data_IF_135501329775
#
_entry.id   IF_135501329775
#
_cell.length_a   1.000
_cell.length_b   1.000
_cell.length_c   1.000
_cell.angle_alpha   90.00
_cell.angle_beta   90.00
_cell.angle_gamma   90.00
#
_symmetry.space_group_name_H-M   'P 1'
#
loop_
_entity.id
_entity.type
_entity.pdbx_description
1 polymer ?
#
# COMPACT_ATOMS: atom_id res chain seq x y z
N UNK A 1 35.76 -11.26 12.25
CA UNK A 1 34.40 -11.45 12.68
C UNK A 1 33.58 -9.98 13.12
N UNK A 2 33.09 -9.93 11.74
CA UNK A 2 31.80 -8.77 11.88
C UNK A 2 30.32 -9.47 12.73
N UNK A 3 30.73 -8.31 13.71
CA UNK A 3 29.65 -9.03 14.49
C UNK A 3 28.18 -7.90 14.03
N UNK A 4 26.72 -8.86 13.96
CA UNK A 4 25.83 -8.41 13.09
C UNK A 4 24.93 -7.41 14.31
N UNK A 5 25.04 -6.39 13.92
CA UNK A 5 24.29 -5.35 15.06
C UNK A 5 22.81 -5.94 14.86
N UNK A 6 21.95 -6.18 15.83
CA UNK A 6 20.71 -6.72 15.82
C UNK A 6 20.11 -4.99 16.03
N UNK A 7 18.77 -4.98 14.98
CA UNK A 7 17.94 -3.66 15.03
C UNK A 7 17.23 -3.48 15.99
N UNK A 8 17.15 -2.37 16.19
CA UNK A 8 16.64 -1.32 17.48
C UNK A 8 15.06 -1.87 17.77
N UNK A 9 15.23 -2.04 19.19
CA UNK A 9 13.76 -2.32 19.89
C UNK A 9 12.58 -1.17 19.23
N UNK A 10 12.26 -1.25 18.26
CA UNK A 10 10.78 -0.82 17.81
C UNK A 10 9.97 -0.82 19.43
N UNK A 11 10.04 0.31 19.97
CA UNK A 11 9.20 0.34 21.14
C UNK A 11 7.46 0.63 21.21
N UNK A 12 6.59 0.33 21.77
CA UNK A 12 5.01 -0.18 21.72
C UNK A 12 4.13 0.54 21.05
N UNK A 13 3.62 -0.46 19.62
CA UNK A 13 3.00 -0.07 19.27
C UNK A 13 1.79 0.93 19.50
N UNK A 14 1.39 1.96 18.72
CA UNK A 14 0.06 2.29 18.84
C UNK A 14 -0.85 1.72 18.27
N UNK A 15 -1.79 0.60 19.86
CA UNK A 15 -2.21 -0.36 19.50
C UNK A 15 -4.06 -0.80 18.76
N UNK A 16 -4.05 0.63 18.58
CA UNK A 16 -5.47 0.96 17.60
C UNK A 16 -5.08 0.96 15.96
N UNK A 17 -3.64 0.73 15.79
CA UNK A 17 -3.63 0.31 14.12
C UNK A 17 -3.50 -1.09 14.12
N UNK A 18 -3.47 -1.57 15.05
CA UNK A 18 -3.04 -3.28 15.12
C UNK A 18 -4.62 -3.52 14.15
N UNK A 19 -4.58 -3.74 12.81
CA UNK A 19 -5.43 -4.79 12.16
C UNK A 19 -5.60 -6.47 13.83
N UNK A 20 -7.13 -6.29 13.98
CA UNK A 20 -7.17 -7.34 14.69
C UNK A 20 -6.52 -8.47 14.49
N UNK A 21 -5.45 -9.24 15.44
CA UNK A 21 -4.91 -9.98 14.55
C UNK A 21 -6.38 -11.55 14.94
N UNK A 22 -7.47 -11.27 15.47
CA UNK A 22 -8.43 -12.06 15.78
C UNK A 22 -9.45 -11.81 14.67
N UNK A 23 -9.35 -10.68 13.94
CA UNK A 23 -10.23 -10.39 12.42
C UNK A 23 -9.64 -11.35 11.13
N UNK A 24 -8.23 -11.98 11.39
CA UNK A 24 -7.85 -12.58 10.49
C UNK A 24 -7.90 -13.90 10.95
N UNK A 25 -8.83 -14.97 10.40
CA UNK A 25 -9.28 -15.91 11.05
C UNK A 25 -7.66 -16.73 10.09
N UNK A 26 -6.83 -16.64 11.46
CA UNK A 26 -6.11 -17.62 11.15
C UNK A 26 -6.43 -19.53 11.16
N UNK A 27 -6.22 -19.98 9.99
CA UNK A 27 -6.26 -21.31 10.49
C UNK A 27 -5.43 -21.88 9.93
N UNK A 28 -4.82 -22.48 10.88
CA UNK A 28 -3.57 -23.42 11.31
C UNK A 28 -3.28 -24.28 10.85
N UNK A 29 -2.18 -24.62 9.46
CA UNK A 29 -1.97 -25.38 9.05
C UNK A 29 -1.68 -27.21 9.26
N UNK A 30 -2.81 -27.46 9.26
CA UNK A 30 -2.51 -29.01 9.31
C UNK A 30 -1.72 -29.54 8.29
N UNK A 31 -0.35 -29.82 8.44
CA UNK A 31 0.51 -30.24 7.25
C UNK A 31 -0.17 -31.07 6.25
N UNK A 32 -0.38 -30.98 5.04
CA UNK A 32 -0.51 -32.74 4.47
C UNK A 32 0.87 -33.21 3.35
N UNK A 33 0.98 -34.34 3.86
CA UNK A 33 2.32 -34.92 2.95
C UNK A 33 1.57 -34.63 1.78
N UNK A 34 2.39 -33.90 1.06
CA UNK A 34 2.47 -34.00 -0.63
C UNK A 34 2.30 -34.68 -1.46
N UNK A 35 1.37 -35.29 -2.53
CA UNK A 35 1.60 -36.13 -3.01
C UNK A 35 1.88 -35.53 -4.43
N UNK A 36 2.39 -35.57 -5.37
CA UNK A 36 2.27 -34.57 -6.66
C UNK A 36 1.63 -35.53 -7.43
N UNK A 37 0.19 -35.53 -8.30
CA UNK A 37 -0.29 -35.74 -9.24
C UNK A 37 -0.04 -35.10 -10.20
N UNK A 38 0.16 -35.66 -11.02
CA UNK A 38 0.48 -34.65 -12.35
C UNK A 38 -0.48 -34.47 -13.30
N UNK A 39 -0.66 -32.85 -13.01
CA UNK A 39 -1.31 -32.27 -13.88
C UNK A 39 -2.30 -32.66 -14.79
N UNK A 40 -3.55 -32.32 -15.16
CA UNK A 40 -4.05 -32.70 -16.70
C UNK A 40 -3.34 -31.88 -17.67
N UNK A 41 -3.18 -32.35 -18.95
CA UNK A 41 -2.54 -31.57 -19.94
C UNK A 41 -3.61 -30.44 -20.82
N UNK A 42 -3.21 -29.02 -20.56
CA UNK A 42 -3.70 -28.25 -21.78
C UNK A 42 -5.54 -28.16 -21.65
N UNK A 43 -6.35 -26.88 -21.08
CA UNK A 43 -7.09 -26.33 -21.52
C UNK A 43 -6.08 -24.43 -22.03
N UNK A 44 -6.85 -24.13 -23.27
CA UNK A 44 -5.83 -22.64 -23.51
C UNK A 44 -6.35 -21.50 -22.40
N UNK A 45 -5.46 -21.06 -22.17
CA UNK A 45 -5.38 -19.63 -21.08
C UNK A 45 -7.12 -18.55 -21.13
N UNK A 46 -6.89 -18.68 -21.99
CA UNK A 46 -8.01 -17.41 -22.48
C UNK A 46 -9.50 -18.16 -21.77
N UNK A 47 -10.14 -18.88 -21.44
CA UNK A 47 -11.57 -19.55 -20.89
C UNK A 47 -11.09 -20.02 -19.24
N UNK A 48 -10.13 -19.38 -18.18
CA UNK A 48 -10.22 -19.12 -17.05
C UNK A 48 -10.54 -18.42 -16.72
N UNK A 49 -11.25 -17.72 -16.59
CA UNK A 49 -12.11 -16.61 -16.01
C UNK A 49 -11.81 -16.75 -14.32
N UNK A 50 -11.82 -16.19 -13.23
CA UNK A 50 -11.22 -15.98 -12.10
C UNK A 50 -12.04 -17.09 -11.19
N UNK A 51 -12.85 -17.87 -11.58
CA UNK A 51 -12.86 -19.14 -10.71
C UNK A 51 -11.69 -20.24 -10.63
N UNK A 52 -10.62 -19.65 -11.13
CA UNK A 52 -9.71 -20.67 -11.40
C UNK A 52 -8.97 -20.38 -10.13
N UNK A 53 -8.49 -19.13 -9.39
CA UNK A 53 -7.66 -19.26 -8.66
C UNK A 53 -7.75 -19.45 -7.44
N UNK A 54 -9.37 -19.46 -6.79
CA UNK A 54 -9.70 -19.79 -5.41
C UNK A 54 -10.03 -21.51 -5.16
N UNK A 55 -9.95 -22.19 -6.31
CA UNK A 55 -10.21 -23.88 -6.22
C UNK A 55 -9.29 -24.68 -5.09
N UNK A 56 -8.00 -24.34 -5.10
CA UNK A 56 -6.93 -25.07 -5.43
C UNK A 56 -6.52 -24.99 -3.46
N UNK A 57 -6.18 -23.87 -3.03
CA UNK A 57 -6.06 -23.39 -1.63
C UNK A 57 -6.81 -22.41 -0.71
N UNK A 58 -7.22 -22.72 0.39
CA UNK A 58 -8.03 -21.66 1.07
C UNK A 58 -6.76 -20.54 1.49
N UNK A 59 -7.38 -19.17 1.78
CA UNK A 59 -6.89 -17.97 1.58
C UNK A 59 -6.00 -18.10 3.26
N UNK A 60 -5.08 -17.60 3.27
CA UNK A 60 -4.53 -17.62 4.50
C UNK A 60 -5.26 -16.20 5.40
N UNK A 61 -5.59 -15.77 5.05
CA UNK A 61 -6.55 -14.02 5.17
C UNK A 61 -7.55 -13.64 4.29
N UNK A 62 -8.59 -13.16 5.06
CA UNK A 62 -9.63 -12.73 3.78
C UNK A 62 -10.15 -11.52 5.03
N UNK A 63 -10.82 -10.40 3.59
CA UNK A 63 -11.32 -9.35 4.62
C UNK A 63 -12.10 -8.26 2.90
N UNK A 64 -12.43 -7.28 3.60
CA UNK A 64 -13.09 -6.25 2.76
C UNK A 64 -12.63 -4.42 2.76
N UNK A 65 -12.28 -4.10 1.78
CA UNK A 65 -11.96 -2.60 1.67
C UNK A 65 -12.77 -2.07 2.48
N UNK A 66 -13.85 -2.12 2.81
CA UNK A 66 -15.29 -1.25 3.77
C UNK A 66 -14.36 -1.09 5.58
N UNK A 67 -13.55 -2.16 5.28
CA UNK A 67 -12.63 -2.34 6.93
C UNK A 67 -11.34 -1.89 6.90
N UNK A 68 -10.72 -2.36 5.44
CA UNK A 68 -9.46 -2.58 5.53
C UNK A 68 -8.58 -1.93 4.08
N UNK A 69 -8.95 -0.38 3.72
CA UNK A 69 -8.33 0.13 2.49
C UNK A 69 -6.85 -0.88 2.36
N UNK A 70 -6.99 -0.78 0.66
CA UNK A 70 -5.63 -0.98 -0.22
C UNK A 70 -4.52 -0.65 0.71
N UNK A 71 -4.66 0.75 1.13
CA UNK A 71 -2.99 0.92 1.24
C UNK A 71 -2.30 0.40 2.88
N UNK A 72 -3.23 0.16 4.03
CA UNK A 72 -3.62 -0.68 5.18
C UNK A 72 -3.01 -2.18 4.71
N UNK A 73 -3.33 -2.69 3.44
CA UNK A 73 -3.02 -3.88 3.46
C UNK A 73 -1.38 -4.42 2.53
N UNK A 74 -1.07 -2.86 1.78
CA UNK A 74 0.19 -3.11 1.35
C UNK A 74 0.99 -2.40 2.41
N UNK A 75 0.58 -1.38 3.47
CA UNK A 75 1.62 -1.32 4.35
C UNK A 75 1.83 -2.83 5.22
N UNK A 76 0.69 -3.36 5.48
CA UNK A 76 1.09 -4.61 6.46
C UNK A 76 1.72 -5.69 6.05
N UNK A 77 1.55 -5.91 4.58
CA UNK A 77 2.27 -6.75 3.98
C UNK A 77 4.13 -6.35 3.77
N UNK A 78 3.85 -4.70 3.66
CA UNK A 78 5.63 -4.41 3.73
C UNK A 78 6.05 -4.23 5.31
N UNK A 79 5.19 -4.11 6.41
CA UNK A 79 6.12 -4.50 7.60
C UNK A 79 6.33 -5.76 8.39
N UNK A 80 5.62 -6.82 7.56
CA UNK A 80 5.42 -8.18 8.26
C UNK A 80 6.44 -9.11 6.73
N UNK A 81 7.26 -8.34 6.07
CA UNK A 81 7.92 -8.84 4.83
C UNK A 81 6.99 -9.90 4.07
N UNK A 82 6.00 -9.95 4.11
CA UNK A 82 5.09 -10.87 3.40
C UNK A 82 5.38 -11.78 1.92
N UNK A 83 5.18 -13.03 1.69
CA UNK A 83 5.06 -13.19 0.56
C UNK A 83 4.14 -13.87 0.04
N UNK A 84 3.26 -13.83 -0.85
CA UNK A 84 1.99 -14.52 -1.27
C UNK A 84 1.28 -13.38 -2.03
N UNK A 85 0.05 -14.37 -2.86
CA UNK A 85 -0.54 -13.81 -3.42
C UNK A 85 -1.69 -13.01 -2.86
N UNK A 86 -2.05 -12.24 -3.32
CA UNK A 86 -3.75 -11.36 -3.09
C UNK A 86 -4.55 -11.04 -4.07
N UNK A 87 -5.59 -11.76 -3.88
CA UNK A 87 -6.56 -11.88 -4.58
C UNK A 87 -7.86 -11.09 -4.49
N UNK A 88 -8.23 -9.83 -5.82
CA UNK A 88 -9.26 -8.63 -4.89
C UNK A 88 -10.42 -8.98 -5.83
N UNK A 89 -11.76 -9.02 -5.04
CA UNK A 89 -13.12 -9.25 -6.04
C UNK A 89 -14.09 -8.17 -6.24
N UNK A 90 -14.01 -7.54 -7.18
CA UNK A 90 -15.08 -6.20 -7.13
C UNK A 90 -16.60 -7.02 -6.42
N UNK A 91 -17.24 -5.90 -5.92
CA UNK A 91 -18.76 -6.17 -6.15
C UNK A 91 -19.20 -6.16 -7.15
N UNK A 92 -20.30 -7.29 -6.72
CA UNK A 92 -21.09 -7.42 -8.51
C UNK A 92 -22.61 -6.48 -8.22
N UNK A 93 -22.29 -5.79 -9.45
CA UNK A 93 -23.37 -4.30 -9.30
C UNK A 93 -24.99 -5.58 -9.94
N UNK A 94 -25.01 -6.03 -10.47
CA UNK A 94 -26.07 -7.39 -11.75
C UNK A 94 -25.68 -8.54 -11.14
N UNK A 95 -26.80 -9.01 -10.86
CA UNK A 95 -26.70 -10.29 -9.93
C UNK A 95 -26.72 -11.59 -11.60
N UNK A 96 -25.90 -11.28 -12.61
CA UNK A 96 -26.13 -11.81 -14.04
C UNK A 96 -24.42 -11.66 -14.64
N UNK A 97 -24.13 -10.58 -13.86
CA UNK A 97 -22.46 -10.26 -13.81
C UNK A 97 -21.45 -10.64 -13.23
N UNK A 98 -20.41 -11.72 -13.69
CA UNK A 98 -19.19 -12.30 -13.64
C UNK A 98 -18.20 -11.03 -13.06
N UNK A 99 -17.89 -11.21 -11.55
CA UNK A 99 -17.24 -10.95 -10.46
C UNK A 99 -15.72 -10.57 -11.32
N UNK A 100 -15.29 -9.39 -11.51
CA UNK A 100 -14.26 -8.80 -11.75
C UNK A 100 -13.15 -9.15 -10.66
N UNK A 101 -12.04 -9.50 -11.28
CA UNK A 101 -10.63 -10.04 -10.19
C UNK A 101 -9.51 -9.80 -10.54
N UNK A 102 -8.74 -9.27 -9.84
CA UNK A 102 -7.87 -9.01 -10.04
C UNK A 102 -6.75 -9.63 -8.73
N UNK A 103 -5.34 -9.75 -9.39
CA UNK A 103 -4.44 -10.34 -8.36
C UNK A 103 -2.85 -10.16 -8.26
N UNK A 104 -2.60 -10.07 -7.59
CA UNK A 104 -0.99 -9.19 -7.14
C UNK A 104 -0.48 -9.84 -6.62
N UNK A 105 1.10 -10.30 -6.35
CA UNK A 105 2.00 -11.06 -6.12
C UNK A 105 3.21 -9.96 -5.46
N UNK A 106 3.25 -10.38 -4.20
CA UNK A 106 4.26 -9.85 -3.12
C UNK A 106 5.18 -10.91 -2.79
N UNK A 107 6.42 -10.13 -3.00
CA UNK A 107 7.63 -10.61 -2.38
C UNK A 107 8.38 -9.99 -1.26
N UNK A 108 8.33 -10.23 0.00
CA UNK A 108 8.88 -9.94 1.04
C UNK A 108 7.89 -8.38 1.43
N UNK A 109 6.94 -8.13 1.06
CA UNK A 109 5.71 -6.77 1.07
C UNK A 109 5.96 -6.64 -0.33
N UNK A 110 7.30 -6.04 -1.44
CA UNK A 110 6.80 -5.40 -2.35
C UNK A 110 6.60 -6.24 -3.04
N UNK A 111 5.67 -5.48 -4.38
CA UNK A 111 4.56 -5.86 -4.83
C UNK A 111 5.58 -6.57 -6.64
N UNK A 112 5.71 -7.59 -7.39
CA UNK A 112 6.14 -7.75 -8.39
C UNK A 112 5.63 -8.65 -9.44
N UNK A 113 4.52 -8.84 -9.82
CA UNK A 113 3.52 -9.14 -10.16
C UNK A 113 2.17 -8.54 -10.04
N UNK A 114 1.01 -8.27 -10.80
CA UNK A 114 0.11 -7.79 -10.76
C UNK A 114 -0.68 -8.22 -12.06
N UNK A 115 -2.03 -8.68 -11.88
CA UNK A 115 -2.87 -9.11 -12.65
C UNK A 115 -4.29 -8.20 -12.70
N UNK A 116 -4.50 -7.17 -13.41
CA UNK A 116 -5.59 -6.54 -13.21
C UNK A 116 -6.85 -7.39 -14.55
N UNK A 117 -7.96 -7.32 -13.56
CA UNK A 117 -9.27 -8.20 -14.75
C UNK A 117 -9.82 -7.31 -15.72
N UNK A 118 -9.68 -5.81 -15.55
CA UNK A 118 -9.59 -4.55 -16.73
C UNK A 118 -8.14 -4.36 -17.59
N UNK A 119 -8.66 -3.76 -18.10
CA UNK A 119 -7.52 -2.84 -19.23
C UNK A 119 -6.90 -1.64 -19.02
N UNK A 120 -6.10 -2.18 -18.10
CA UNK A 120 -5.70 -1.01 -17.65
C UNK A 120 -4.17 -0.99 -17.78
N UNK A 121 -3.73 0.12 -18.23
CA UNK A 121 -2.11 0.25 -18.16
C UNK A 121 -1.70 -0.32 -19.63
N UNK A 122 -2.25 -0.88 -20.84
CA UNK A 122 -2.15 -1.70 -21.69
C UNK A 122 -0.36 -1.65 -22.27
N UNK A 123 0.46 -2.61 -22.36
CA UNK A 123 1.72 -2.60 -22.68
C UNK A 123 2.44 -1.65 -24.11
N UNK A 124 1.34 -1.86 -24.91
CA UNK A 124 1.48 -1.25 -26.09
C UNK A 124 0.93 0.14 -26.06
N UNK A 125 -0.37 0.76 -25.57
CA UNK A 125 -0.47 2.08 -25.26
C UNK A 125 0.71 2.82 -24.64
N UNK A 126 0.84 2.24 -23.31
CA UNK A 126 2.30 2.35 -22.67
C UNK A 126 3.52 2.75 -23.14
N UNK A 127 3.92 1.65 -24.10
CA UNK A 127 5.02 2.31 -25.45
C UNK A 127 4.65 3.32 -25.76
N UNK A 128 3.77 3.40 -26.71
CA UNK A 128 3.19 4.37 -27.47
C UNK A 128 3.44 5.75 -26.47
N UNK A 129 2.95 5.97 -25.22
CA UNK A 129 3.34 7.44 -24.46
C UNK A 129 4.17 7.48 -24.06
N UNK A 130 4.92 6.47 -24.22
CA UNK A 130 6.85 6.93 -23.60
C UNK A 130 7.51 6.87 -25.64
N UNK A 131 7.15 7.16 -26.39
CA UNK A 131 7.41 7.44 -27.42
C UNK A 131 8.54 6.49 -28.06
N UNK A 132 8.52 5.34 -27.37
CA UNK A 132 9.16 4.07 -27.83
C UNK A 132 8.76 3.07 -28.29
N UNK A 133 7.42 2.95 -29.15
CA UNK A 133 6.79 2.63 -30.10
C UNK A 133 5.81 3.59 -30.80
N UNK A 134 5.66 3.61 -32.13
CA UNK A 134 4.89 4.15 -32.99
C UNK A 134 3.32 3.39 -33.25
N UNK A 135 2.09 4.53 -32.99
CA UNK A 135 0.99 4.08 -33.20
C UNK A 135 0.59 3.18 -34.38
N UNK A 136 0.95 3.50 -35.42
CA UNK A 136 1.36 2.61 -36.48
C UNK A 136 1.97 1.19 -37.02
N UNK A 137 2.92 1.47 -35.39
CA UNK A 137 3.72 -0.28 -35.84
C UNK A 137 2.41 -0.82 -34.59
N UNK A 138 2.03 -0.33 -33.61
CA UNK A 138 1.49 -1.49 -32.85
C UNK A 138 0.16 -2.07 -33.75
N UNK A 139 -0.27 -1.54 -34.77
CA UNK A 139 -1.69 -1.49 -35.40
C UNK A 139 -1.12 -2.79 -36.70
N UNK A 140 0.24 -2.97 -37.25
CA UNK A 140 1.04 -3.26 -38.23
C UNK A 140 0.81 -5.10 -37.87
N UNK A 141 0.40 -6.26 -38.87
CA UNK A 141 0.83 -7.34 -38.94
C UNK A 141 1.78 -7.57 -38.67
N UNK A 142 2.57 -8.26 -37.75
CA UNK A 142 2.10 -9.67 -37.09
C UNK A 142 1.63 -9.42 -35.77
N UNK A 143 2.12 -7.70 -34.98
CA UNK A 143 1.80 -6.94 -33.77
C UNK A 143 0.11 -7.20 -33.51
N UNK A 144 -0.53 -7.00 -33.99
CA UNK A 144 -2.13 -6.84 -34.00
C UNK A 144 -2.81 -7.96 -33.62
N UNK A 145 -2.40 -9.60 -34.12
CA UNK A 145 -3.37 -10.07 -33.70
C UNK A 145 -3.79 -10.59 -32.71
N UNK A 146 -4.82 -10.54 -32.16
CA UNK A 146 -5.97 -10.76 -30.44
C UNK A 146 -5.95 -12.22 -30.34
N UNK A 147 -5.88 -12.74 -29.28
CA UNK A 147 -5.38 -11.79 -27.97
C UNK A 147 -4.07 -12.66 -27.46
N UNK A 148 -2.88 -11.73 -27.73
CA UNK A 148 -1.49 -11.96 -27.58
C UNK A 148 -1.75 -11.43 -25.46
N UNK A 149 -1.59 -12.50 -25.03
CA UNK A 149 -0.40 -12.13 -24.01
C UNK A 149 0.62 -11.32 -23.93
N UNK A 150 0.23 -10.66 -23.10
CA UNK A 150 1.64 -8.83 -22.60
C UNK A 150 3.01 -9.55 -22.55
N UNK A 151 3.62 -10.63 -22.31
CA UNK A 151 4.46 -11.55 -22.32
C UNK A 151 4.87 -12.01 -24.09
N UNK A 152 4.09 -12.25 -24.62
CA UNK A 152 4.09 -12.55 -26.24
C UNK A 152 4.51 -11.46 -27.03
N UNK A 153 4.15 -9.86 -26.60
CA UNK A 153 3.86 -8.80 -27.39
C UNK A 153 5.29 -8.42 -26.74
N UNK A 154 5.81 -8.51 -25.64
CA UNK A 154 7.31 -8.06 -25.21
C UNK A 154 8.30 -8.55 -26.01
N UNK A 155 8.18 -10.04 -26.36
CA UNK A 155 8.92 -11.31 -26.78
C UNK A 155 9.40 -10.79 -28.23
N UNK A 156 8.10 -10.73 -29.11
CA UNK A 156 7.83 -10.43 -30.20
C UNK A 156 8.80 -8.65 -30.42
N UNK A 157 8.68 -7.71 -30.14
CA UNK A 157 8.82 -6.12 -30.02
C UNK A 157 10.28 -6.34 -29.62
N UNK A 158 11.14 -7.40 -28.52
CA UNK A 158 12.35 -7.25 -28.41
C UNK A 158 12.82 -8.29 -29.70
N UNK A 159 12.40 -8.97 -29.86
CA UNK A 159 12.64 -10.03 -31.47
C UNK A 159 13.18 -9.28 -32.71
N UNK A 160 12.01 -8.27 -33.23
CA UNK A 160 12.17 -7.78 -34.02
C UNK A 160 12.90 -6.38 -33.90
N UNK A 161 13.42 -6.13 -33.08
CA UNK A 161 14.63 -4.97 -32.54
C UNK A 161 13.00 -3.42 -32.41
N UNK A 162 12.16 -3.79 -32.10
CA UNK A 162 12.01 -2.66 -32.22
C UNK A 162 11.65 -1.70 -30.91
N UNK A 163 11.96 -2.50 -30.04
CA UNK A 163 12.22 -2.16 -28.34
C UNK A 163 13.23 -3.14 -27.65
N UNK A 164 14.29 -2.51 -26.59
CA UNK A 164 15.24 -3.30 -26.11
C UNK A 164 14.51 -3.85 -24.93
N UNK A 165 15.32 -4.39 -24.41
CA UNK A 165 15.33 -5.75 -23.23
C UNK A 165 14.68 -5.07 -21.83
N UNK A 166 15.84 -3.69 -21.96
CA UNK A 166 16.29 -2.81 -20.63
C UNK A 166 14.78 -1.29 -20.80
N UNK A 167 14.40 -1.28 -21.90
CA UNK A 167 13.04 -0.67 -22.03
C UNK A 167 12.17 -0.97 -21.74
N UNK A 168 11.43 -2.19 -22.29
CA UNK A 168 10.89 -3.45 -21.92
C UNK A 168 10.75 -3.05 -19.81
N UNK A 169 11.82 -3.38 -19.54
CA UNK A 169 11.98 -3.46 -18.02
C UNK A 169 11.00 -2.35 -17.54
N UNK A 170 11.61 -1.19 -18.01
CA UNK A 170 11.40 0.42 -17.35
C UNK A 170 10.05 0.50 -17.86
N UNK A 171 9.32 -0.08 -18.84
CA UNK A 171 7.85 -0.06 -18.84
C UNK A 171 7.35 -1.42 -18.31
N UNK A 172 7.25 -1.95 -17.69
CA UNK A 172 7.13 -2.67 -17.17
C UNK A 172 7.01 -2.55 -16.01
N UNK A 173 7.76 -2.09 -14.91
CA UNK A 173 7.65 -1.38 -13.65
C UNK A 173 6.90 -0.12 -13.70
N UNK A 174 6.53 0.60 -14.87
CA UNK A 174 5.63 1.88 -14.75
C UNK A 174 4.34 1.23 -14.99
N UNK A 175 4.20 0.47 -16.00
CA UNK A 175 3.02 -0.41 -15.98
C UNK A 175 2.08 -1.07 -14.36
N UNK A 176 3.23 -1.56 -13.42
CA UNK A 176 3.44 -2.18 -12.10
C UNK A 176 2.75 -0.84 -11.06
N UNK A 177 3.48 -0.05 -11.49
CA UNK A 177 3.08 1.04 -10.44
C UNK A 177 1.64 1.50 -10.81
N UNK A 178 1.43 2.46 -12.54
CA UNK A 178 -0.09 2.24 -12.70
C UNK A 178 -1.59 1.39 -12.44
N UNK A 179 -1.31 0.02 -12.42
CA UNK A 179 -1.75 -0.52 -12.05
C UNK A 179 -2.22 -0.81 -10.58
N UNK A 180 -0.91 -0.97 -9.42
CA UNK A 180 -1.00 -0.63 -8.36
C UNK A 180 -2.05 0.75 -7.51
N UNK A 181 -1.91 1.60 -8.27
CA UNK A 181 -2.69 3.37 -8.19
C UNK A 181 -3.64 2.73 -8.40
N UNK A 182 -4.52 1.95 -9.22
CA UNK A 182 -5.52 1.63 -9.61
C UNK A 182 -6.28 1.01 -8.49
N UNK A 183 -5.60 0.03 -7.94
CA UNK A 183 -6.16 -0.92 -6.63
C UNK A 183 -6.75 0.00 -5.71
N UNK A 184 -6.02 1.38 -5.48
CA UNK A 184 -6.25 2.67 -4.35
C UNK A 184 -8.08 2.71 -4.75
N UNK A 185 -8.20 2.91 -6.13
CA UNK A 185 -9.58 3.29 -6.83
C UNK A 185 -10.19 2.68 -6.66
N UNK A 186 -10.04 0.98 -6.12
CA UNK A 186 -11.70 0.34 -6.30
C UNK A 186 -12.19 0.27 -5.43
N UNK A 187 -13.88 -0.10 -5.68
CA UNK A 187 -15.05 0.14 -4.70
C UNK A 187 -14.85 -0.30 -3.13
N UNK A 188 -15.63 0.03 -2.08
CA UNK A 188 -15.04 -0.53 -0.54
C UNK A 188 -15.74 -1.71 -0.13
N UNK A 189 -16.41 -1.85 -0.77
CA UNK A 189 -17.26 -3.17 -1.19
C UNK A 189 -16.16 -4.50 -1.69
N UNK A 190 -14.79 -3.81 -2.07
CA UNK A 190 -13.95 -4.97 -2.70
C UNK A 190 -13.96 -6.20 -1.84
N UNK A 191 -13.38 -7.46 -2.01
CA UNK A 191 -13.03 -8.29 -0.97
C UNK A 191 -11.80 -8.56 -1.55
N UNK A 192 -10.59 -9.18 -0.54
CA UNK A 192 -9.84 -9.18 -0.29
C UNK A 192 -9.55 -10.88 -0.01
N UNK A 193 -8.48 -11.97 -0.61
CA UNK A 193 -8.18 -13.09 -0.22
C UNK A 193 -6.45 -13.05 -0.15
N UNK A 194 -5.86 -13.33 1.08
CA UNK A 194 -4.30 -13.29 0.54
C UNK A 194 -4.11 -14.93 1.18
N UNK A 195 -3.46 -15.43 0.08
CA UNK A 195 -2.61 -16.57 -0.30
C UNK A 195 -1.05 -16.53 0.39
N UNK A 196 -0.86 -17.23 1.48
CA UNK A 196 0.72 -16.71 1.99
C UNK A 196 1.55 -17.84 1.47
N UNK A 197 2.88 -17.30 0.91
CA UNK A 197 3.69 -17.82 0.31
C UNK A 197 3.36 -18.84 -1.42
N UNK A 198 2.49 -18.51 -1.53
CA UNK A 198 1.77 -18.87 -3.19
C UNK A 198 2.38 -17.62 -4.18
N UNK A 199 2.82 -17.93 -5.24
CA UNK A 199 2.73 -17.56 -6.45
C UNK A 199 1.79 -17.33 -7.39
N UNK A 200 0.37 -17.48 -7.81
CA UNK A 200 -0.78 -17.73 -8.59
C UNK A 200 -1.11 -17.01 -9.63
N UNK A 201 0.27 -16.36 -9.45
CA UNK A 201 0.77 -15.55 -10.90
C UNK A 201 1.78 -16.23 -11.48
N UNK A 202 2.33 -16.84 -11.70
CA UNK A 202 3.69 -17.72 -11.97
C UNK A 202 3.11 -18.38 -13.60
N UNK A 203 1.77 -19.15 -13.57
CA UNK A 203 1.29 -19.52 -14.53
C UNK A 203 1.02 -18.39 -15.67
N UNK A 204 0.78 -17.26 -15.65
CA UNK A 204 0.91 -16.06 -16.31
C UNK A 204 2.30 -15.35 -16.35
N UNK A 205 2.78 -14.83 -16.03
CA UNK A 205 3.74 -14.40 -15.67
C UNK A 205 5.34 -14.69 -15.85
N UNK A 206 5.12 -16.10 -15.30
CA UNK A 206 6.46 -17.34 -15.21
C UNK A 206 7.41 -16.25 -14.00
N UNK A 207 8.98 -16.42 -14.51
CA UNK A 207 9.70 -15.18 -13.59
C UNK A 207 9.94 -14.21 -13.98
N UNK A 208 9.16 -13.26 -14.85
CA UNK A 208 8.81 -12.14 -15.13
C UNK A 208 8.18 -11.54 -14.10
N UNK A 209 9.30 -10.57 -13.42
CA UNK A 209 9.19 -9.47 -12.34
C UNK A 209 9.18 -8.33 -12.50
N UNK A 210 8.83 -7.16 -11.95
CA UNK A 210 8.86 -5.72 -12.14
C UNK A 210 9.02 -5.62 -10.54
N UNK A 211 9.39 -4.33 -10.50
CA UNK A 211 10.02 -3.95 -8.93
C UNK A 211 9.47 -2.25 -8.58
N UNK A 212 8.59 -1.97 -7.92
CA UNK A 212 7.99 -0.06 -7.55
C UNK A 212 8.18 -0.53 -5.58
N UNK A 213 8.81 0.57 -5.30
CA UNK A 213 8.35 1.07 -4.27
C UNK A 213 7.37 1.42 -4.01
N UNK A 214 7.01 0.37 -2.38
CA UNK A 214 5.58 0.19 -2.21
C UNK A 214 5.54 1.97 -1.41
N UNK A 215 6.31 2.24 -0.76
CA UNK A 215 6.08 3.69 -0.41
C UNK A 215 5.56 4.64 -1.28
N UNK A 216 5.87 4.76 -2.54
CA UNK A 216 6.05 5.86 -3.83
C UNK A 216 4.58 5.09 -4.19
N UNK A 217 4.16 3.62 -4.12
CA UNK A 217 2.77 3.56 -4.84
C UNK A 217 1.47 4.19 -3.48
N UNK A 218 2.22 4.12 -2.62
CA UNK A 218 1.36 4.53 -1.50
C UNK A 218 1.09 5.83 -1.51
N UNK A 219 1.96 6.93 -1.60
CA UNK A 219 1.61 8.31 -1.50
C UNK A 219 1.41 8.79 -3.44
N UNK A 220 1.38 7.67 -4.37
CA UNK A 220 0.75 7.92 -5.81
C UNK A 220 -0.60 7.57 -5.65
N UNK A 221 -0.92 6.65 -4.89
CA UNK A 221 -2.19 5.85 -4.64
C UNK A 221 -3.25 6.95 -3.79
N UNK A 222 -2.67 7.08 -2.67
CA UNK A 222 -3.43 8.54 -2.20
C UNK A 222 -3.53 9.58 -2.37
N UNK A 223 -2.30 10.29 -3.38
CA UNK A 223 -2.63 11.36 -4.09
C UNK A 223 -4.16 11.34 -5.07
N UNK A 224 -4.05 10.47 -6.30
CA UNK A 224 -5.26 9.93 -6.62
C UNK A 224 -6.38 9.70 -6.26
N UNK A 225 -6.31 8.69 -5.30
CA UNK A 225 -7.51 8.18 -4.67
C UNK A 225 -7.07 8.52 -2.85
N UNK A 226 -7.65 9.43 -2.25
CA UNK A 226 -7.77 9.90 -1.06
C UNK A 226 -8.47 9.44 -0.25
N UNK A 227 -8.35 8.46 0.64
CA UNK A 227 -8.79 7.71 1.68
C UNK A 227 -9.49 8.44 3.31
N UNK A 228 -10.13 9.93 3.05
CA UNK A 228 -10.69 10.79 3.53
C UNK A 228 -11.05 9.98 5.08
N UNK A 229 -11.99 9.33 5.08
CA UNK A 229 -12.04 9.04 6.77
C UNK A 229 -11.03 8.26 7.05
N UNK A 230 -9.93 7.53 6.62
CA UNK A 230 -8.76 6.93 7.49
C UNK A 230 -7.82 8.17 7.87
N UNK A 231 -7.56 8.89 6.82
CA UNK A 231 -6.87 10.31 6.79
C UNK A 231 -7.45 11.44 8.14
N UNK A 232 -9.11 11.23 8.13
CA UNK A 232 -9.35 12.25 9.05
C UNK A 232 -9.17 12.10 10.23
N UNK A 233 -9.32 10.47 10.58
CA UNK A 233 -9.41 9.73 12.17
C UNK A 233 -7.86 9.81 12.49
N UNK A 234 -6.62 9.71 12.22
CA UNK A 234 -4.97 9.88 11.89
C UNK A 234 -4.94 11.53 12.42
N UNK A 235 -5.48 12.19 11.44
CA UNK A 235 -5.42 13.32 11.69
C UNK A 235 -6.48 14.12 12.76
N UNK A 236 -7.10 13.56 13.22
CA UNK A 236 -7.76 14.44 14.86
C UNK A 236 -7.28 13.76 15.85
N UNK A 237 -6.41 12.57 15.59
CA UNK A 237 -5.86 12.21 16.90
C UNK A 237 -3.93 13.15 17.13
N UNK A 238 -3.87 13.76 16.10
CA UNK A 238 -2.54 14.56 16.06
C UNK A 238 -2.94 16.02 16.04
N UNK A 239 -3.83 16.37 16.06
CA UNK A 239 -4.38 17.73 15.58
C UNK A 239 -3.74 18.99 16.76
N UNK A 240 -3.69 18.49 17.99
CA UNK A 240 -3.06 19.28 18.97
C UNK A 240 -1.74 19.17 19.16
N UNK A 241 -1.34 18.09 18.78
CA UNK A 241 0.06 18.08 18.83
C UNK A 241 1.18 18.41 17.63
N UNK A 242 2.66 18.67 18.22
CA UNK A 242 3.82 19.18 17.47
C UNK A 242 4.24 17.46 16.95
N UNK A 243 4.24 17.82 15.79
CA UNK A 243 5.24 16.35 15.59
C UNK A 243 6.32 16.42 14.93
N UNK A 244 6.91 14.92 15.49
CA UNK A 244 8.71 14.96 15.41
C UNK A 244 8.69 13.51 14.66
N UNK A 245 9.45 14.49 13.23
CA UNK A 245 10.17 13.17 12.51
C UNK A 245 11.41 12.55 13.00
N UNK A 246 10.88 11.16 12.24
CA UNK A 246 12.15 10.07 12.69
C UNK A 246 13.69 10.36 12.31
N UNK A 247 14.52 10.51 12.96
CA UNK A 247 16.12 10.55 12.04
C UNK A 247 16.43 9.61 11.39
N UNK A 248 15.81 8.31 11.08
CA UNK A 248 15.93 7.06 10.41
C UNK A 248 14.80 7.46 9.65
N UNK A 249 14.35 8.03 9.42
CA UNK A 249 12.99 8.15 8.24
C UNK A 249 13.78 8.58 6.56
N UNK A 250 13.36 7.60 5.72
CA UNK A 250 14.03 7.23 4.04
C UNK A 250 12.56 8.63 3.33
N UNK A 251 13.01 9.59 3.75
CA UNK A 251 11.75 10.50 2.85
C UNK A 251 11.79 10.16 1.70
N UNK A 252 13.12 9.94 0.58
CA UNK A 252 12.94 9.95 -1.07
C UNK A 252 12.18 8.42 -1.23
N UNK A 253 12.36 7.55 -0.42
CA UNK A 253 11.56 6.41 -0.61
C UNK A 253 9.74 6.24 -1.31
N UNK A 254 9.14 7.72 -0.62
CA UNK A 254 7.77 8.45 -0.83
C UNK A 254 7.80 8.87 -2.29
N UNK A 255 8.54 9.27 -3.21
CA UNK A 255 8.92 10.04 -4.25
C UNK A 255 7.95 11.35 -3.94
N UNK A 256 7.68 12.08 -3.15
CA UNK A 256 7.54 13.17 -2.90
C UNK A 256 7.44 14.15 -3.86
N UNK A 257 6.70 15.17 -3.98
CA UNK A 257 6.83 16.31 -4.43
C UNK A 257 7.62 17.25 -4.19
N UNK A 258 7.61 18.29 -4.78
CA UNK A 258 8.26 19.43 -4.01
C UNK A 258 7.01 19.90 -3.03
N UNK A 259 5.83 19.87 -3.07
CA UNK A 259 4.99 20.38 -2.26
C UNK A 259 4.82 19.88 -1.01
N UNK A 260 4.99 18.47 -1.42
CA UNK A 260 5.05 17.43 -0.38
C UNK A 260 6.27 17.57 0.39
N UNK A 261 7.58 17.40 -0.36
CA UNK A 261 8.63 17.52 0.25
C UNK A 261 9.19 19.07 1.47
N UNK A 262 8.27 20.02 0.92
CA UNK A 262 8.34 20.96 1.61
C UNK A 262 7.30 20.89 3.10
N UNK A 263 6.39 20.44 2.82
CA UNK A 263 5.88 20.08 4.19
C UNK A 263 6.45 18.96 5.57
N UNK A 264 7.02 17.74 4.64
CA UNK A 264 7.98 16.89 5.58
C UNK A 264 9.21 17.76 6.21
N UNK A 265 9.72 18.58 5.41
CA UNK A 265 10.95 19.22 5.63
C UNK A 265 10.73 20.46 7.17
N UNK A 266 9.38 20.79 6.66
CA UNK A 266 8.82 21.94 7.97
C UNK A 266 8.88 21.04 9.03
N UNK A 267 8.48 19.93 9.11
CA UNK A 267 8.15 18.94 10.15
C UNK A 267 9.31 18.54 10.75
N UNK A 268 9.99 18.05 9.80
CA UNK A 268 11.53 17.51 10.76
C UNK A 268 12.40 18.69 10.66
N UNK A 269 12.07 19.94 10.57
CA UNK A 269 13.25 21.69 10.86
C UNK A 269 12.47 21.85 12.29
N UNK A 270 11.12 21.79 12.77
CA UNK A 270 10.72 22.92 13.48
C UNK A 270 9.84 21.94 14.54
N UNK A 271 9.14 20.83 14.11
CA UNK A 271 8.30 19.67 14.85
C UNK A 271 7.00 20.90 15.00
N UNK A 272 6.65 21.19 13.53
CA UNK A 272 5.21 21.91 13.49
C UNK A 272 4.40 21.10 13.83
N UNK A 273 3.23 21.75 13.95
CA UNK A 273 1.98 21.18 14.17
C UNK A 273 0.85 21.22 13.14
N UNK A 274 -0.12 20.91 12.76
CA UNK A 274 -0.62 20.86 11.84
C UNK A 274 -1.62 22.56 11.42
N UNK A 275 -2.20 23.36 12.67
CA UNK A 275 -1.75 24.50 12.50
C UNK A 275 -0.81 25.24 12.09
N UNK A 276 -0.33 25.06 12.66
CA UNK A 276 1.35 25.86 12.30
C UNK A 276 1.79 25.37 11.07
N UNK A 277 1.68 24.41 10.11
CA UNK A 277 1.60 23.80 8.78
C UNK A 277 0.76 24.69 8.01
N UNK A 278 -0.12 25.11 8.56
CA UNK A 278 -1.47 25.94 7.75
C UNK A 278 -1.19 27.32 7.93
N UNK A 279 -0.14 28.12 9.07
CA UNK A 279 -0.15 29.51 8.94
C UNK A 279 1.06 29.92 8.16
N UNK A 280 1.99 28.94 7.94
CA UNK A 280 3.03 28.84 7.39
C UNK A 280 2.54 28.73 5.35
N UNK A 281 1.65 28.40 5.56
CA UNK A 281 0.92 28.59 3.91
C UNK A 281 0.90 27.66 2.64
N UNK A 282 0.87 26.33 3.72
CA UNK A 282 1.09 25.08 3.26
C UNK A 282 -0.26 24.91 2.90
N UNK A 283 -0.71 24.40 1.61
CA UNK A 283 -1.99 23.54 1.44
C UNK A 283 -2.45 22.83 2.37
N UNK A 284 -3.66 22.91 2.75
CA UNK A 284 -4.44 21.80 3.43
C UNK A 284 -4.45 19.87 3.35
N UNK A 285 -4.69 19.98 2.14
CA UNK A 285 -4.88 18.58 1.30
C UNK A 285 -3.02 18.21 1.26
N UNK A 286 -2.73 18.89 0.95
CA UNK A 286 -1.31 18.41 0.98
C UNK A 286 -0.56 17.81 2.24
N UNK A 287 -0.84 18.80 3.21
CA UNK A 287 -0.60 18.42 4.80
C UNK A 287 -1.16 17.17 5.26
N UNK A 288 -2.35 17.20 4.72
CA UNK A 288 -3.22 15.83 5.42
C UNK A 288 -3.00 14.73 4.63
N UNK A 289 -2.24 14.64 3.70
CA UNK A 289 -1.78 13.85 2.88
C UNK A 289 -0.38 13.40 3.61
N UNK A 290 0.62 14.42 3.54
CA UNK A 290 1.84 13.76 4.42
C UNK A 290 1.86 13.06 5.58
N UNK A 291 1.17 14.01 6.19
CA UNK A 291 1.08 13.80 7.85
C UNK A 291 0.56 12.29 7.82
N UNK A 292 -0.22 12.22 7.30
CA UNK A 292 -1.25 10.40 6.95
C UNK A 292 -0.21 9.63 6.77
N UNK A 293 0.45 10.12 5.53
CA UNK A 293 1.47 8.83 5.38
C UNK A 293 2.46 9.05 6.15
N UNK A 294 3.25 9.77 6.75
CA UNK A 294 4.33 9.58 8.16
C UNK A 294 3.93 8.98 8.98
N UNK A 295 2.65 9.30 9.16
CA UNK A 295 1.81 8.66 10.42
C UNK A 295 1.64 7.19 10.30
N UNK A 296 1.05 6.49 8.96
CA UNK A 296 0.98 5.26 9.18
C UNK A 296 2.41 4.71 8.76
N UNK A 297 3.43 5.15 8.27
CA UNK A 297 4.38 4.41 7.88
C UNK A 297 5.98 4.75 9.51
N UNK A 298 5.10 5.16 10.44
CA UNK A 298 5.91 5.44 11.61
C UNK A 298 6.97 6.19 11.46
N UNK A 299 7.38 7.19 10.12
CA UNK A 299 8.29 8.37 9.99
C UNK A 299 8.08 9.36 11.23
N UNK A 300 6.36 9.60 11.56
CA UNK A 300 6.90 11.07 12.42
C UNK A 300 5.96 10.09 13.62
N UNK A 301 5.68 10.95 15.23
CA UNK A 301 5.43 10.84 16.10
C UNK A 301 4.82 11.75 16.68
N UNK A 302 3.54 12.19 17.08
CA UNK A 302 3.21 13.28 17.99
C UNK A 302 4.03 13.10 19.41
N UNK A 303 4.66 14.91 19.37
CA UNK A 303 5.01 15.31 20.79
C UNK A 303 3.74 15.51 21.76
N UNK A 304 3.66 14.47 22.71
CA UNK A 304 2.85 14.85 23.91
C UNK A 304 3.24 15.91 24.51
N UNK A 305 2.38 17.14 24.14
CA UNK A 305 2.13 18.30 24.84
C UNK A 305 2.28 18.18 26.58
N UNK A 306 3.09 17.89 27.54
CA UNK A 306 2.81 17.99 28.83
C UNK A 306 2.25 19.02 29.03
N UNK A 307 0.98 19.01 29.05
CA UNK A 307 -0.21 19.65 29.67
C UNK A 307 0.61 20.56 31.16
N UNK A 308 1.22 21.73 31.48
CA UNK A 308 1.32 21.93 32.58
C UNK A 308 0.44 21.85 33.60
N UNK A 309 1.15 20.99 34.64
CA UNK A 309 0.52 20.38 35.60
C UNK A 309 0.01 21.61 36.56
N UNK A 310 -1.39 21.61 36.28
CA UNK A 310 -2.27 22.84 37.20
C UNK A 310 -1.77 22.47 38.79
N UNK A 311 -0.71 23.50 38.75
CA UNK A 311 -0.27 22.91 40.60
C UNK A 311 -1.33 23.85 41.24
N UNK A 312 -2.37 22.47 41.82
CA UNK A 312 -3.15 23.08 43.18
C UNK A 312 -2.39 24.03 43.56
N UNK A 313 -2.98 25.09 43.90
CA UNK A 313 -2.81 26.23 44.59
C UNK A 313 -3.34 25.88 45.91
N UNK A 314 -3.11 24.91 46.71
CA UNK A 314 -2.85 24.82 48.48
C UNK A 314 -3.25 25.86 48.94
N UNK A 315 -5.15 25.89 48.67
CA UNK A 315 -5.25 26.86 50.01
C UNK A 315 -4.99 27.02 51.17
N UNK A 316 -4.16 27.79 51.62
CA UNK A 316 -3.61 27.64 53.10
C UNK A 316 -4.99 28.68 53.58
N UNK A 317 -5.72 27.64 54.30
CA UNK A 317 -6.67 27.72 55.38
C UNK A 317 -5.98 28.06 56.68
N UNK A 318 -5.55 29.81 56.71
CA UNK A 318 -5.77 30.63 57.91
C UNK A 318 -6.73 30.18 58.87
N UNK A 319 -6.78 29.38 60.17
CA UNK A 319 -7.52 29.42 61.36
C UNK A 319 -7.79 30.13 62.08
N UNK A 320 -8.91 30.82 62.45
CA UNK A 320 -8.81 31.76 63.53
C UNK A 320 -8.50 31.67 64.07
N UNK A 321 -7.63 32.61 65.37
CA UNK A 321 -7.18 32.09 66.64
C UNK A 321 -8.15 32.38 67.69
N UNK A 322 -8.11 31.37 68.85
CA UNK A 322 -9.37 31.47 69.31
C UNK A 322 -9.54 33.19 70.79
N UNK A 323 -10.45 33.99 70.60
CA UNK A 323 -10.07 34.87 71.35
C UNK A 323 -10.33 34.66 72.84
N UNK A 324 -9.22 35.35 73.70
CA UNK A 324 -9.09 35.40 74.92
C UNK A 324 -10.06 35.59 75.79
N UNK A 325 -11.09 35.22 76.19
CA UNK A 325 -12.10 36.04 77.51
C UNK A 325 -11.16 36.92 78.98
N UNK A 326 -11.24 37.90 79.01
CA UNK A 326 -11.17 38.57 80.27
C UNK A 326 -12.44 38.70 81.25
N UNK A 327 -12.02 38.07 82.46
CA UNK A 327 -12.86 38.79 83.67
C UNK A 327 -13.13 40.19 83.54
#
# INVERSE_FOLDING_TARGET
SSAAVAPPDRGPLIEDFSLDPHEISEVEPSAPSLQWRRAPKTLPPAERGAAGFEQAHAPSASGSFERTPFSHILLYLLDRSLTGTLIFTEPVERVDDSPVEHAGYFQQGIPTKLHIGRRIAPLGATLVANGLLEQAQLESEPISQPPMHEASLEMELVEFGLVSAEQIALIRNQQLGERLVYLFGLPSGTKYSFYNGLDLLEAIWGNISGMVSPLATLTHGLREHPEETSMDRVLTRVAGNALHLHPESDLDAFDFDEAEMTVADAIGMTEASLPELVEAGHEPDVIRRVVYLLMVTRCVSPIESVAPSRRSVSSVRTSPKPGTKKS
#
